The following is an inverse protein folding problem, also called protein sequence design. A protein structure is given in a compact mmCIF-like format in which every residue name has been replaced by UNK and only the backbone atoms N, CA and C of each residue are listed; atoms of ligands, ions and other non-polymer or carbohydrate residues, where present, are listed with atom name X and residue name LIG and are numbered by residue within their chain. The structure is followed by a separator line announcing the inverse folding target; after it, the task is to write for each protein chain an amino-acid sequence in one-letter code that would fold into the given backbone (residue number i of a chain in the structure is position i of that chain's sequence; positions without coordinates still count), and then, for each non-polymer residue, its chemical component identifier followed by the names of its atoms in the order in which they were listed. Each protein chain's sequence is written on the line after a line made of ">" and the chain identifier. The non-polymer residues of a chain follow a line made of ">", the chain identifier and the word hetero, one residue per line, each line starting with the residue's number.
data_IF_610481262301
#
_entry.id   IF_610481262301
#
_cell.length_a   1.000
_cell.length_b   1.000
_cell.length_c   1.000
_cell.angle_alpha   90.00
_cell.angle_beta   90.00
_cell.angle_gamma   90.00
#
_symmetry.space_group_name_H-M   'P 1'
#
loop_
_entity.id
_entity.type
_entity.pdbx_description
1 polymer ?
#
# COMPACT_ATOMS: atom_id res chain seq x y z
N UNK A 1 12.15 6.44 8.54
CA UNK A 1 12.04 5.68 7.25
C UNK A 1 11.17 4.84 7.47
N UNK A 2 10.29 4.35 7.01
CA UNK A 2 9.49 3.07 6.28
C UNK A 2 9.68 2.73 5.33
N UNK A 3 10.27 0.94 5.21
CA UNK A 3 10.32 0.71 3.78
C UNK A 3 9.55 -0.71 3.23
N UNK A 4 8.49 -0.74 2.27
CA UNK A 4 7.91 -1.56 2.02
C UNK A 4 8.43 -2.82 0.52
N UNK A 5 8.74 -3.53 0.74
CA UNK A 5 9.23 -4.74 -0.31
C UNK A 5 8.12 -5.94 -0.61
N UNK A 6 7.76 -5.61 -1.90
CA UNK A 6 7.00 -6.66 -1.97
C UNK A 6 5.16 -6.65 -1.56
N UNK A 7 4.70 -5.90 -1.25
CA UNK A 7 3.58 -5.80 0.00
C UNK A 7 2.34 -6.13 -0.94
N UNK A 8 1.93 -7.68 -0.39
CA UNK A 8 0.51 -8.10 -1.08
C UNK A 8 -0.33 -8.19 0.18
N UNK A 9 -1.47 -7.49 -0.21
CA UNK A 9 -2.48 -8.02 1.02
C UNK A 9 -3.67 -8.42 0.28
N UNK A 10 -4.59 -9.52 0.57
CA UNK A 10 -6.03 -9.92 0.46
C UNK A 10 -6.51 -10.00 1.64
N UNK A 11 -8.17 -9.38 1.02
CA UNK A 11 -9.16 -10.22 1.80
C UNK A 11 -9.97 -11.29 0.87
N UNK A 12 -9.89 -12.00 1.75
CA UNK A 12 -10.52 -13.85 1.13
C UNK A 12 -10.38 -13.91 -0.36
N UNK A 13 -10.58 -13.45 -1.78
CA UNK A 13 -10.38 -13.98 -2.76
C UNK A 13 -9.67 -12.82 -3.38
N UNK A 14 -10.10 -11.47 -2.96
CA UNK A 14 -9.97 -10.49 -3.62
C UNK A 14 -8.04 -9.75 -2.52
N UNK A 15 -7.23 -9.46 -3.69
CA UNK A 15 -6.36 -8.89 -3.41
C UNK A 15 -6.23 -6.98 -3.57
N UNK A 16 -6.41 -6.41 -2.45
CA UNK A 16 -6.33 -5.28 -2.40
C UNK A 16 -4.76 -4.00 -2.73
N UNK A 17 -4.07 -5.15 -2.07
CA UNK A 17 -2.35 -4.19 -2.19
C UNK A 17 -1.56 -5.25 -3.00
N UNK A 18 -1.56 -4.76 -4.33
CA UNK A 18 -0.86 -5.90 -5.49
C UNK A 18 0.81 -5.88 -5.78
N UNK A 19 1.51 -6.31 -4.71
CA UNK A 19 3.06 -6.12 -4.67
C UNK A 19 2.95 -4.67 -4.78
N UNK A 20 3.14 -3.77 -3.89
CA UNK A 20 3.97 -2.28 -3.50
C UNK A 20 4.86 -2.89 -3.38
N UNK A 21 6.16 -1.82 -3.68
CA UNK A 21 7.05 -1.51 -2.79
C UNK A 21 7.52 -0.22 -3.10
N UNK A 22 8.14 0.35 -1.86
CA UNK A 22 8.47 1.63 -1.49
C UNK A 22 8.97 2.09 -0.56
N UNK A 23 9.18 3.56 -0.13
CA UNK A 23 10.45 4.02 0.91
C UNK A 23 10.11 5.16 1.14
N UNK A 24 9.52 5.20 2.44
CA UNK A 24 9.22 6.49 3.43
C UNK A 24 9.60 7.07 4.24
N UNK A 25 10.95 7.99 3.50
CA UNK A 25 11.90 9.06 3.99
C UNK A 25 11.67 9.70 5.19
N UNK A 26 10.63 10.60 4.60
CA UNK A 26 10.11 12.13 5.61
C UNK A 26 8.27 12.09 5.61
N UNK A 27 7.94 13.18 5.31
CA UNK A 27 6.03 13.48 5.20
C UNK A 27 6.28 13.12 3.98
N UNK A 28 5.10 12.51 3.68
CA UNK A 28 4.52 11.93 2.40
C UNK A 28 2.76 11.48 2.05
N UNK A 29 2.42 11.78 0.82
CA UNK A 29 0.98 12.04 0.49
C UNK A 29 0.74 10.70 -0.16
N UNK A 30 0.09 9.76 0.01
CA UNK A 30 -0.49 8.37 -0.71
C UNK A 30 -1.60 8.91 -1.49
N UNK A 31 -1.84 9.22 -2.68
CA UNK A 31 -3.01 9.25 -3.37
C UNK A 31 -3.88 8.54 -3.78
N UNK A 32 -4.82 8.57 -4.26
CA UNK A 32 -5.82 7.41 -5.49
C UNK A 32 -7.18 7.49 -5.03
N UNK A 33 -7.54 7.27 -6.22
CA UNK A 33 -9.62 6.82 -5.73
C UNK A 33 -9.44 5.71 -4.52
N UNK A 34 -11.15 5.93 -4.27
CA UNK A 34 -11.61 5.34 -3.29
C UNK A 34 -11.58 3.58 -3.48
N UNK A 35 -11.24 2.92 -2.23
CA UNK A 35 -11.09 1.27 -2.38
C UNK A 35 -9.75 0.88 -3.15
N UNK A 36 -9.00 1.90 -3.45
CA UNK A 36 -7.58 1.75 -3.82
C UNK A 36 -6.28 0.94 -2.81
N UNK A 37 -6.69 0.73 -2.11
CA UNK A 37 -5.89 0.02 -0.75
C UNK A 37 -4.94 1.45 -0.05
N UNK A 38 -5.52 2.43 -0.31
CA UNK A 38 -4.44 3.41 0.55
C UNK A 38 -4.66 2.99 2.57
N UNK A 39 -5.29 3.39 2.63
CA UNK A 39 -5.61 2.72 4.57
C UNK A 39 -5.39 1.27 4.29
N UNK A 40 -5.43 0.67 3.63
CA UNK A 40 -4.72 -0.95 3.66
C UNK A 40 -3.12 -0.97 3.67
N UNK A 41 -2.87 -0.04 3.09
CA UNK A 41 -1.24 0.14 3.24
C UNK A 41 -0.40 0.64 4.04
N UNK A 42 -1.39 1.20 5.31
CA UNK A 42 -0.90 1.81 6.72
C UNK A 42 -1.18 1.35 7.46
#
# INVERSE_FOLDING_TARGET
>A
MIELGELRVSYGRGEVVKGVSTVFNSKHIVLGPNGHGKTTLF
#
